data_IF_379115096376
#
_entry.id   IF_379115096376
#
_cell.length_a   1.000
_cell.length_b   1.000
_cell.length_c   1.000
_cell.angle_alpha   90.00
_cell.angle_beta   90.00
_cell.angle_gamma   90.00
#
_symmetry.space_group_name_H-M   'P 1'
#
loop_
_entity.id
_entity.type
_entity.pdbx_description
1 polymer ?
2 polymer ?
3 water ?
#
# COMPACT_ATOMS: atom_id res chain seq x y z
N UNK A 1 1.22 5.11 18.88
CA UNK A 1 0.45 3.97 18.30
C UNK A 1 -0.70 4.50 17.40
N UNK A 2 -1.21 3.69 16.46
CA UNK A 2 -2.41 4.02 15.66
C UNK A 2 -3.69 3.44 16.31
N UNK A 3 -4.67 4.28 16.57
CA UNK A 3 -5.98 3.83 17.07
C UNK A 3 -6.91 3.87 15.86
N UNK A 4 -7.51 2.74 15.53
CA UNK A 4 -8.44 2.61 14.40
C UNK A 4 -9.82 2.38 14.99
N UNK A 5 -10.85 3.10 14.54
CA UNK A 5 -12.26 2.85 14.96
C UNK A 5 -13.11 2.62 13.71
N UNK A 6 -13.88 1.51 13.74
CA UNK A 6 -14.67 0.98 12.63
C UNK A 6 -16.17 1.24 12.84
N UNK A 7 -16.84 1.59 11.73
CA UNK A 7 -18.30 1.91 11.68
C UNK A 7 -18.85 1.63 10.30
N UNK A 8 -20.16 1.56 10.20
CA UNK A 8 -20.90 1.53 8.92
C UNK A 8 -21.63 0.24 8.75
N UNK A 9 -21.48 -0.71 9.66
CA UNK A 9 -22.10 -2.02 9.41
C UNK A 9 -23.55 -2.06 9.89
N UNK A 10 -24.14 -3.25 9.78
CA UNK A 10 -25.44 -3.60 10.41
C UNK A 10 -26.22 -4.53 9.50
N UNK A 11 -27.54 -4.39 9.49
CA UNK A 11 -28.41 -5.40 8.83
C UNK A 11 -28.95 -4.82 7.54
N UNK A 12 -28.76 -5.54 6.45
CA UNK A 12 -29.35 -5.19 5.14
C UNK A 12 -29.96 -6.43 4.52
N UNK A 13 -30.75 -6.22 3.47
CA UNK A 13 -31.23 -7.28 2.55
C UNK A 13 -30.21 -7.49 1.42
N UNK A 14 -30.15 -8.69 0.86
CA UNK A 14 -29.29 -8.98 -0.29
C UNK A 14 -29.55 -7.94 -1.39
N UNK A 15 -28.51 -7.56 -2.12
CA UNK A 15 -28.61 -6.57 -3.20
C UNK A 15 -28.35 -5.17 -2.69
N UNK A 16 -28.39 -4.95 -1.39
CA UNK A 16 -28.24 -3.63 -0.78
C UNK A 16 -26.78 -3.19 -0.77
N UNK A 17 -26.54 -1.95 -0.34
CA UNK A 17 -25.20 -1.30 -0.23
C UNK A 17 -24.92 -0.97 1.22
N UNK A 18 -23.64 -0.99 1.64
CA UNK A 18 -23.18 -0.40 2.93
C UNK A 18 -21.87 0.36 2.65
N UNK A 19 -21.51 1.25 3.56
CA UNK A 19 -20.23 1.93 3.48
C UNK A 19 -19.60 1.85 4.84
N UNK A 20 -18.49 1.15 4.91
CA UNK A 20 -17.69 1.05 6.17
C UNK A 20 -16.60 2.16 6.19
N UNK A 21 -16.35 2.69 7.38
CA UNK A 21 -15.33 3.71 7.66
C UNK A 21 -14.37 3.17 8.71
N UNK A 22 -13.08 3.32 8.41
CA UNK A 22 -12.02 3.18 9.40
C UNK A 22 -11.38 4.56 9.56
N UNK A 23 -11.40 5.06 10.79
CA UNK A 23 -10.85 6.37 11.18
C UNK A 23 -9.59 6.12 12.06
N UNK A 24 -8.45 6.68 11.66
CA UNK A 24 -7.19 6.61 12.43
C UNK A 24 -7.00 7.86 13.30
N UNK A 25 -6.43 7.67 14.49
CA UNK A 25 -5.94 8.74 15.41
C UNK A 25 -4.63 8.27 16.00
N UNK A 26 -3.90 9.11 16.71
CA UNK A 26 -2.59 8.73 17.27
C UNK A 26 -1.48 9.00 16.28
N UNK A 27 -0.73 7.97 15.86
CA UNK A 27 0.35 8.13 14.84
C UNK A 27 -0.30 8.12 13.50
N UNK A 28 -0.97 9.21 13.20
CA UNK A 28 -1.61 9.33 11.88
C UNK A 28 -0.51 9.37 10.80
N UNK A 29 0.71 9.78 11.19
CA UNK A 29 1.94 9.69 10.36
C UNK A 29 2.11 8.27 9.77
N UNK A 30 2.16 7.32 10.69
CA UNK A 30 2.40 5.88 10.46
C UNK A 30 1.26 5.42 9.51
N UNK A 31 0.02 5.84 9.80
CA UNK A 31 -1.17 5.47 9.03
C UNK A 31 -1.03 5.95 7.59
N UNK A 32 -0.59 7.21 7.38
CA UNK A 32 -0.50 7.90 6.05
C UNK A 32 0.54 7.27 5.10
N UNK A 33 1.59 6.69 5.64
CA UNK A 33 2.70 6.04 4.86
C UNK A 33 2.42 4.52 4.76
N UNK A 34 1.31 4.03 5.26
CA UNK A 34 1.04 2.58 5.41
C UNK A 34 -0.08 2.19 4.46
N UNK A 35 0.11 1.09 3.73
CA UNK A 35 -0.96 0.27 3.13
C UNK A 35 -1.94 -0.21 4.23
N UNK A 36 -3.24 -0.09 3.91
CA UNK A 36 -4.38 -0.44 4.80
C UNK A 36 -5.29 -1.41 4.09
N UNK A 37 -5.98 -2.23 4.89
CA UNK A 37 -6.91 -3.20 4.31
C UNK A 37 -8.12 -3.41 5.19
N UNK A 38 -9.16 -3.90 4.55
CA UNK A 38 -10.38 -4.39 5.19
C UNK A 38 -10.31 -5.92 5.15
N UNK A 39 -10.50 -6.48 6.33
CA UNK A 39 -10.50 -7.91 6.67
C UNK A 39 -11.92 -8.26 7.09
N UNK A 40 -12.26 -9.55 6.97
CA UNK A 40 -13.56 -10.02 7.48
C UNK A 40 -13.40 -11.41 8.10
N UNK A 41 -14.14 -11.69 9.15
CA UNK A 41 -14.20 -13.04 9.72
C UNK A 41 -15.66 -13.48 9.82
N UNK A 42 -16.04 -14.47 9.00
CA UNK A 42 -17.36 -15.13 8.95
C UNK A 42 -17.43 -16.11 10.11
N UNK A 43 -18.65 -16.48 10.57
CA UNK A 43 -18.77 -17.43 11.67
C UNK A 43 -18.35 -18.82 11.12
N UNK A 44 -17.44 -19.46 11.86
CA UNK A 44 -16.85 -20.76 11.48
C UNK A 44 -15.69 -20.66 10.51
N UNK A 45 -15.25 -19.44 10.19
CA UNK A 45 -14.20 -19.27 9.18
C UNK A 45 -13.01 -18.47 9.74
N UNK A 46 -11.87 -18.63 9.07
CA UNK A 46 -10.62 -17.88 9.30
C UNK A 46 -10.80 -16.44 8.79
N UNK A 47 -10.26 -15.47 9.53
CA UNK A 47 -10.17 -14.09 9.06
C UNK A 47 -9.44 -14.03 7.71
N UNK A 48 -9.93 -13.21 6.78
CA UNK A 48 -9.41 -13.10 5.39
C UNK A 48 -9.33 -11.61 5.02
N UNK A 49 -8.28 -11.22 4.29
CA UNK A 49 -8.14 -9.87 3.72
C UNK A 49 -9.03 -9.82 2.47
N UNK A 50 -9.91 -8.85 2.36
CA UNK A 50 -10.78 -8.75 1.16
C UNK A 50 -10.38 -7.61 0.23
N UNK A 51 -9.78 -6.55 0.77
CA UNK A 51 -9.42 -5.33 0.03
C UNK A 51 -8.25 -4.64 0.73
N UNK A 52 -7.30 -4.17 -0.08
CA UNK A 52 -6.09 -3.46 0.36
C UNK A 52 -5.85 -2.27 -0.57
N UNK A 53 -5.19 -1.27 -0.02
CA UNK A 53 -4.93 0.02 -0.68
C UNK A 53 -3.56 0.54 -0.25
N UNK A 54 -2.82 1.08 -1.19
CA UNK A 54 -1.48 1.65 -0.96
C UNK A 54 -1.65 2.89 -0.10
N UNK A 55 -0.53 3.35 0.47
CA UNK A 55 -0.38 4.66 1.11
C UNK A 55 -0.99 5.77 0.21
N UNK A 56 -0.81 5.66 -1.10
CA UNK A 56 -1.10 6.79 -1.99
C UNK A 56 -2.58 6.84 -2.33
N UNK A 57 -3.29 5.72 -2.21
CA UNK A 57 -4.73 5.68 -2.40
C UNK A 57 -5.11 5.32 -3.80
N UNK A 58 -4.15 5.11 -4.69
CA UNK A 58 -4.40 4.97 -6.14
C UNK A 58 -4.19 3.55 -6.63
N UNK A 59 -3.95 2.60 -5.75
CA UNK A 59 -3.56 1.23 -6.13
C UNK A 59 -4.16 0.28 -5.10
N UNK A 60 -4.83 -0.77 -5.57
CA UNK A 60 -5.73 -1.62 -4.74
C UNK A 60 -5.56 -3.08 -5.15
N UNK A 61 -5.91 -3.91 -4.18
CA UNK A 61 -5.95 -5.37 -4.36
C UNK A 61 -7.26 -5.83 -3.72
N UNK A 62 -7.97 -6.76 -4.38
CA UNK A 62 -9.23 -7.35 -3.85
C UNK A 62 -9.20 -8.87 -3.93
N UNK A 63 -9.78 -9.52 -2.93
CA UNK A 63 -10.23 -10.92 -2.99
C UNK A 63 -11.18 -11.04 -4.20
N UNK A 64 -10.99 -12.07 -5.01
CA UNK A 64 -11.81 -12.30 -6.24
C UNK A 64 -13.32 -12.33 -5.88
N UNK A 65 -13.69 -12.78 -4.67
CA UNK A 65 -15.08 -12.94 -4.18
C UNK A 65 -15.79 -11.61 -3.98
N UNK A 66 -15.04 -10.49 -3.89
CA UNK A 66 -15.63 -9.13 -3.64
C UNK A 66 -15.25 -8.15 -4.74
N UNK A 67 -14.33 -8.52 -5.61
CA UNK A 67 -13.77 -7.67 -6.69
C UNK A 67 -14.93 -7.15 -7.57
N UNK A 68 -15.02 -5.82 -7.77
CA UNK A 68 -16.10 -5.23 -8.57
C UNK A 68 -17.36 -4.97 -7.81
N UNK A 69 -17.61 -5.63 -6.68
CA UNK A 69 -18.72 -5.28 -5.78
C UNK A 69 -18.28 -4.30 -4.72
N UNK A 70 -17.07 -4.47 -4.19
CA UNK A 70 -16.50 -3.66 -3.09
C UNK A 70 -15.39 -2.79 -3.66
N UNK A 71 -15.37 -1.52 -3.25
CA UNK A 71 -14.31 -0.52 -3.57
C UNK A 71 -13.70 -0.02 -2.28
N UNK A 72 -12.39 -0.19 -2.12
CA UNK A 72 -11.62 0.45 -1.01
C UNK A 72 -11.10 1.79 -1.50
N UNK A 73 -11.13 2.76 -0.62
CA UNK A 73 -10.62 4.11 -0.92
C UNK A 73 -10.08 4.72 0.37
N UNK A 74 -9.38 5.84 0.24
CA UNK A 74 -8.90 6.49 1.46
C UNK A 74 -8.96 7.99 1.21
N UNK A 75 -9.05 8.70 2.33
CA UNK A 75 -8.96 10.18 2.41
C UNK A 75 -7.72 10.43 3.24
N UNK A 76 -6.66 10.78 2.50
CA UNK A 76 -5.32 10.94 3.12
C UNK A 76 -5.36 12.14 4.09
N UNK A 77 -6.04 13.21 3.74
CA UNK A 77 -6.15 14.38 4.63
C UNK A 77 -7.00 14.06 5.87
N UNK A 78 -8.03 13.24 5.79
CA UNK A 78 -8.92 13.02 6.97
C UNK A 78 -8.48 11.76 7.73
N UNK A 79 -7.45 11.02 7.26
CA UNK A 79 -7.00 9.79 7.95
C UNK A 79 -8.12 8.74 8.03
N UNK A 80 -8.73 8.48 6.89
CA UNK A 80 -9.88 7.58 6.75
C UNK A 80 -9.61 6.56 5.65
N UNK A 81 -10.12 5.36 5.87
CA UNK A 81 -10.17 4.26 4.88
C UNK A 81 -11.63 3.83 4.81
N UNK A 82 -12.16 3.77 3.60
CA UNK A 82 -13.56 3.37 3.32
C UNK A 82 -13.65 2.07 2.55
N UNK A 83 -14.74 1.33 2.82
CA UNK A 83 -15.14 0.23 1.96
C UNK A 83 -16.62 0.45 1.58
N UNK A 84 -16.82 0.72 0.31
CA UNK A 84 -18.15 0.78 -0.30
C UNK A 84 -18.50 -0.64 -0.73
N UNK A 85 -19.56 -1.15 -0.12
CA UNK A 85 -20.01 -2.53 -0.36
C UNK A 85 -21.33 -2.48 -1.17
N UNK A 86 -21.28 -2.82 -2.46
CA UNK A 86 -22.47 -2.88 -3.37
C UNK A 86 -22.88 -4.34 -3.62
N UNK A 87 -24.14 -4.54 -3.99
CA UNK A 87 -24.61 -5.88 -4.37
C UNK A 87 -24.31 -6.89 -3.27
N UNK A 88 -24.70 -6.60 -2.04
CA UNK A 88 -24.35 -7.48 -0.90
C UNK A 88 -25.04 -8.85 -1.06
N UNK A 89 -24.33 -9.90 -0.67
CA UNK A 89 -24.78 -11.30 -0.71
C UNK A 89 -24.80 -11.85 0.70
N UNK A 90 -25.62 -12.88 1.02
CA UNK A 90 -25.63 -13.47 2.36
C UNK A 90 -24.24 -13.97 2.77
N UNK A 91 -23.39 -14.41 1.82
CA UNK A 91 -22.01 -14.88 2.08
C UNK A 91 -21.08 -13.72 2.47
N UNK A 92 -21.48 -12.45 2.33
CA UNK A 92 -20.69 -11.28 2.80
C UNK A 92 -20.91 -11.10 4.31
N UNK A 93 -21.81 -11.89 4.94
CA UNK A 93 -22.11 -11.81 6.38
C UNK A 93 -20.81 -12.12 7.13
N UNK A 94 -20.34 -11.19 7.94
CA UNK A 94 -19.06 -11.28 8.65
C UNK A 94 -18.90 -10.05 9.56
N UNK A 95 -17.98 -10.15 10.52
CA UNK A 95 -17.36 -9.00 11.21
C UNK A 95 -16.22 -8.47 10.34
N UNK A 96 -16.24 -7.19 10.07
CA UNK A 96 -15.31 -6.50 9.19
C UNK A 96 -14.39 -5.68 10.05
N UNK A 97 -13.08 -5.80 9.76
CA UNK A 97 -11.95 -5.17 10.50
C UNK A 97 -11.06 -4.42 9.52
N UNK A 98 -10.60 -3.19 9.86
CA UNK A 98 -9.50 -2.48 9.13
C UNK A 98 -8.19 -2.64 9.92
N UNK A 99 -7.09 -2.86 9.20
CA UNK A 99 -5.75 -3.03 9.79
C UNK A 99 -4.75 -2.66 8.71
N UNK A 100 -3.47 -2.70 9.06
CA UNK A 100 -2.37 -2.59 8.09
C UNK A 100 -2.46 -3.75 7.10
N UNK A 101 -2.02 -3.54 5.86
CA UNK A 101 -1.93 -4.57 4.83
C UNK A 101 -0.60 -4.41 4.07
N UNK A 102 0.58 -4.68 4.72
CA UNK A 102 1.90 -4.48 4.09
C UNK A 102 1.92 -5.26 2.79
N UNK A 103 2.43 -4.69 1.71
CA UNK A 103 2.60 -5.37 0.41
C UNK A 103 1.29 -5.69 -0.22
N UNK A 104 0.23 -5.01 0.21
CA UNK A 104 -1.19 -5.26 -0.12
C UNK A 104 -1.58 -6.73 0.15
N UNK A 105 -1.08 -7.29 1.24
CA UNK A 105 -1.33 -8.62 1.73
C UNK A 105 -1.55 -8.51 3.23
N UNK A 106 -1.86 -9.65 3.81
CA UNK A 106 -2.33 -9.75 5.19
C UNK A 106 -1.20 -9.43 6.16
N UNK A 107 -1.50 -8.60 7.15
CA UNK A 107 -0.68 -8.35 8.36
C UNK A 107 -0.64 -9.62 9.22
N UNK A 108 0.43 -9.81 10.01
CA UNK A 108 0.44 -10.75 11.18
C UNK A 108 0.44 -9.92 12.48
N UNK A 109 -0.69 -9.78 13.18
CA UNK A 109 -0.88 -8.90 14.39
C UNK A 109 -1.87 -9.50 15.41
N UNK A 110 -1.63 -9.16 16.68
CA UNK A 110 -2.50 -9.48 17.82
C UNK A 110 -3.30 -8.26 18.26
N UNK A 111 -3.15 -7.14 17.49
CA UNK A 111 -3.79 -5.80 17.67
C UNK A 111 -4.88 -5.58 16.60
N UNK A 112 -6.13 -5.78 17.01
CA UNK A 112 -7.37 -5.68 16.22
C UNK A 112 -8.35 -4.79 16.96
N UNK A 113 -9.09 -3.93 16.27
CA UNK A 113 -10.22 -3.26 16.92
C UNK A 113 -11.38 -4.22 17.08
N UNK A 114 -12.50 -3.69 17.51
CA UNK A 114 -13.78 -4.42 17.70
C UNK A 114 -14.45 -4.83 16.36
N UNK A 115 -14.13 -4.16 15.25
CA UNK A 115 -14.79 -4.56 14.01
C UNK A 115 -16.21 -4.01 13.96
N UNK A 116 -16.86 -4.21 12.80
CA UNK A 116 -18.26 -3.81 12.48
C UNK A 116 -18.93 -5.04 11.83
N UNK A 117 -20.00 -5.50 12.47
CA UNK A 117 -20.84 -6.63 12.03
C UNK A 117 -21.64 -6.14 10.81
N UNK A 118 -21.54 -6.93 9.75
CA UNK A 118 -22.35 -6.86 8.51
C UNK A 118 -23.16 -8.17 8.41
N UNK A 119 -24.48 -8.06 8.42
CA UNK A 119 -25.46 -9.16 8.29
C UNK A 119 -26.29 -8.88 7.04
N UNK A 120 -26.25 -9.78 6.05
CA UNK A 120 -27.03 -9.68 4.78
C UNK A 120 -28.10 -10.81 4.82
N UNK A 121 -29.38 -10.50 4.95
CA UNK A 121 -30.43 -11.55 4.85
C UNK A 121 -30.94 -11.72 3.41
N UNK A 122 -31.34 -12.95 3.04
CA UNK A 122 -31.99 -13.31 1.74
C UNK A 122 -33.38 -12.69 1.59
N UNK B 29 7.00 22.64 -18.79
CA UNK B 29 7.59 23.10 -17.46
C UNK B 29 8.26 21.91 -16.72
N UNK B 30 9.47 22.10 -16.12
CA UNK B 30 10.37 21.00 -15.78
C UNK B 30 10.46 20.60 -14.29
N UNK B 31 9.45 20.90 -13.47
CA UNK B 31 9.50 20.51 -12.05
C UNK B 31 9.48 18.96 -11.97
N UNK B 32 8.89 18.26 -12.96
CA UNK B 32 8.91 16.76 -13.01
C UNK B 32 10.35 16.26 -13.14
N UNK B 33 11.17 16.89 -14.01
CA UNK B 33 12.59 16.50 -14.09
C UNK B 33 13.34 16.97 -12.83
N UNK B 34 13.04 18.11 -12.24
CA UNK B 34 13.77 18.58 -11.02
C UNK B 34 13.50 17.59 -9.85
N UNK B 35 12.26 17.14 -9.69
CA UNK B 35 11.92 16.19 -8.57
C UNK B 35 12.63 14.85 -8.79
N UNK B 36 12.54 14.28 -9.96
CA UNK B 36 13.19 13.00 -10.27
C UNK B 36 14.71 13.09 -10.03
N UNK B 37 15.35 14.16 -10.51
CA UNK B 37 16.80 14.34 -10.41
C UNK B 37 17.17 14.43 -8.94
N UNK B 38 16.45 15.23 -8.17
CA UNK B 38 16.77 15.43 -6.74
C UNK B 38 16.62 14.06 -6.03
N UNK B 39 15.57 13.30 -6.32
CA UNK B 39 15.33 11.95 -5.74
C UNK B 39 16.50 11.02 -6.11
N UNK B 40 16.87 10.99 -7.39
CA UNK B 40 17.99 10.19 -7.93
C UNK B 40 19.31 10.49 -7.22
N UNK B 41 19.49 11.75 -6.79
CA UNK B 41 20.72 12.23 -6.13
C UNK B 41 20.65 12.10 -4.62
N UNK B 42 19.51 11.68 -4.07
CA UNK B 42 19.36 11.50 -2.64
C UNK B 42 19.35 12.80 -1.88
N UNK B 43 18.86 13.88 -2.48
CA UNK B 43 18.91 15.25 -1.93
C UNK B 43 17.62 15.52 -1.20
N UNK B 44 17.56 15.13 0.06
CA UNK B 44 16.29 15.05 0.85
C UNK B 44 15.66 16.44 0.86
N UNK B 45 16.43 17.45 1.27
CA UNK B 45 15.87 18.83 1.48
C UNK B 45 15.39 19.43 0.13
N UNK B 46 16.10 19.14 -0.94
CA UNK B 46 15.62 19.53 -2.30
C UNK B 46 14.32 18.81 -2.67
N UNK B 47 14.18 17.50 -2.50
CA UNK B 47 12.90 16.76 -2.68
C UNK B 47 11.80 17.40 -1.85
N UNK B 48 12.05 17.63 -0.55
CA UNK B 48 11.07 18.22 0.38
C UNK B 48 10.57 19.57 -0.15
N UNK B 49 11.48 20.48 -0.55
CA UNK B 49 11.12 21.84 -1.06
C UNK B 49 10.32 21.75 -2.35
N UNK B 50 10.67 20.81 -3.22
CA UNK B 50 9.95 20.63 -4.50
C UNK B 50 8.54 20.10 -4.23
N UNK B 51 8.39 19.11 -3.37
CA UNK B 51 7.07 18.54 -3.04
C UNK B 51 6.22 19.62 -2.39
N UNK B 52 6.82 20.41 -1.49
CA UNK B 52 6.09 21.46 -0.74
C UNK B 52 5.57 22.53 -1.73
N UNK B 53 6.30 22.78 -2.80
CA UNK B 53 5.89 23.77 -3.81
C UNK B 53 4.93 23.16 -4.83
N UNK B 54 4.56 21.87 -4.75
CA UNK B 54 3.50 21.26 -5.56
C UNK B 54 4.01 20.43 -6.73
N UNK B 55 5.30 20.09 -6.77
CA UNK B 55 5.85 19.09 -7.73
C UNK B 55 5.05 17.79 -7.54
N UNK B 56 4.57 17.19 -8.61
CA UNK B 56 3.66 16.04 -8.44
C UNK B 56 4.51 14.79 -8.27
N UNK B 57 4.33 14.03 -7.15
CA UNK B 57 5.22 12.90 -6.86
C UNK B 57 5.15 11.75 -7.87
N UNK B 58 4.05 11.64 -8.63
CA UNK B 58 3.90 10.55 -9.63
C UNK B 58 4.13 11.08 -11.04
N UNK B 59 4.74 12.26 -11.25
CA UNK B 59 5.03 12.74 -12.63
C UNK B 59 6.26 12.03 -13.15
N UNK B 60 6.22 11.39 -14.34
CA UNK B 60 7.41 10.78 -14.91
C UNK B 60 8.41 11.75 -15.57
N UNK B 61 9.64 11.27 -15.67
CA UNK B 61 10.76 11.92 -16.39
C UNK B 61 10.67 11.48 -17.86
N UNK B 62 11.50 12.09 -18.72
CA UNK B 62 11.79 11.68 -20.13
C UNK B 62 11.80 10.16 -20.39
N UNK B 63 12.24 9.27 -19.50
CA UNK B 63 12.29 7.79 -19.76
C UNK B 63 10.97 7.16 -19.28
N UNK B 64 10.02 8.02 -18.87
CA UNK B 64 8.72 7.59 -18.33
C UNK B 64 8.89 7.01 -16.93
N UNK B 65 9.90 7.50 -16.21
CA UNK B 65 10.26 6.98 -14.87
C UNK B 65 9.88 8.01 -13.82
N UNK B 66 9.20 7.55 -12.76
CA UNK B 66 8.76 8.41 -11.65
C UNK B 66 9.87 8.54 -10.61
N UNK B 67 9.83 9.62 -9.81
CA UNK B 67 10.79 9.80 -8.72
C UNK B 67 11.05 8.53 -7.85
N UNK B 68 10.00 7.80 -7.48
CA UNK B 68 10.07 6.57 -6.61
C UNK B 68 10.85 5.48 -7.37
N UNK B 69 10.85 5.54 -8.71
CA UNK B 69 11.60 4.55 -9.53
C UNK B 69 13.07 4.93 -9.63
N UNK B 70 13.40 6.21 -9.77
CA UNK B 70 14.78 6.63 -10.07
C UNK B 70 15.52 6.98 -8.79
N UNK B 71 14.83 7.02 -7.65
CA UNK B 71 15.43 7.49 -6.37
C UNK B 71 16.69 6.68 -6.01
N UNK B 72 17.63 7.36 -5.36
CA UNK B 72 18.77 6.76 -4.66
C UNK B 72 18.25 5.76 -3.61
N UNK B 73 18.38 4.46 -3.88
CA UNK B 73 17.73 3.39 -3.10
C UNK B 73 18.36 3.31 -1.70
N UNK B 74 19.58 3.84 -1.57
CA UNK B 74 20.26 4.11 -0.29
C UNK B 74 19.57 5.15 0.57
N UNK B 75 18.62 5.93 0.10
CA UNK B 75 18.00 7.01 0.91
C UNK B 75 16.59 6.61 1.26
N UNK B 76 16.40 5.88 2.36
CA UNK B 76 15.05 5.56 2.88
C UNK B 76 14.29 6.84 3.18
N UNK B 77 14.97 7.95 3.53
CA UNK B 77 14.31 9.24 3.79
C UNK B 77 13.66 9.81 2.54
N UNK B 78 14.29 9.76 1.37
CA UNK B 78 13.66 10.21 0.10
C UNK B 78 12.41 9.40 -0.15
N UNK B 79 12.49 8.09 0.01
CA UNK B 79 11.34 7.15 -0.24
C UNK B 79 10.16 7.56 0.64
N UNK B 80 10.40 7.72 1.94
CA UNK B 80 9.29 8.08 2.85
C UNK B 80 8.65 9.43 2.56
N UNK B 81 9.43 10.46 2.25
CA UNK B 81 8.97 11.75 1.83
C UNK B 81 8.12 11.65 0.55
N UNK B 82 8.59 10.95 -0.47
CA UNK B 82 7.81 10.68 -1.72
C UNK B 82 6.48 10.03 -1.36
N UNK B 83 6.50 9.00 -0.56
CA UNK B 83 5.26 8.27 -0.14
C UNK B 83 4.32 9.12 0.73
N UNK B 84 4.85 9.91 1.66
CA UNK B 84 4.05 10.85 2.47
C UNK B 84 3.26 11.74 1.55
N UNK B 85 3.85 12.19 0.45
CA UNK B 85 3.22 13.12 -0.50
C UNK B 85 2.42 12.41 -1.57
N UNK B 86 2.22 11.10 -1.54
CA UNK B 86 1.26 10.38 -2.38
C UNK B 86 1.91 9.63 -3.52
N UNK B 87 3.22 9.46 -3.54
CA UNK B 87 3.86 8.55 -4.52
C UNK B 87 3.33 7.12 -4.42
N UNK B 88 3.20 6.44 -5.58
CA UNK B 88 2.67 5.07 -5.65
C UNK B 88 3.86 4.13 -5.73
N UNK B 89 3.94 3.15 -4.79
CA UNK B 89 5.12 2.27 -4.75
C UNK B 89 5.22 1.26 -5.89
N UNK B 90 4.13 0.94 -6.55
CA UNK B 90 4.10 -0.23 -7.48
C UNK B 90 4.31 0.13 -8.95
N UNK B 91 4.74 1.32 -9.30
CA UNK B 91 4.89 1.72 -10.72
C UNK B 91 6.09 0.97 -11.30
N UNK B 92 5.90 0.42 -12.49
CA UNK B 92 6.85 -0.49 -13.17
C UNK B 92 7.62 0.26 -14.27
N UNK B 93 8.89 -0.08 -14.47
CA UNK B 93 9.70 0.45 -15.60
C UNK B 93 9.00 0.02 -16.89
N UNK B 94 8.62 0.99 -17.77
CA UNK B 94 7.77 0.70 -18.93
C UNK B 94 8.42 -0.28 -19.91
N UNK B 95 9.75 -0.50 -19.86
CA UNK B 95 10.51 -1.52 -20.63
C UNK B 95 10.79 -2.80 -19.81
N UNK B 96 11.58 -2.68 -18.72
CA UNK B 96 12.15 -3.79 -17.89
C UNK B 96 11.08 -4.37 -16.95
N UNK B 97 9.98 -3.65 -16.68
CA UNK B 97 8.96 -4.01 -15.64
C UNK B 97 9.63 -4.18 -14.26
N UNK B 98 10.78 -3.54 -14.07
CA UNK B 98 11.37 -3.47 -12.73
C UNK B 98 10.52 -2.51 -11.92
N UNK B 99 10.18 -2.90 -10.71
CA UNK B 99 9.55 -2.03 -9.68
C UNK B 99 10.60 -1.54 -8.69
N UNK B 100 10.29 -0.48 -7.92
CA UNK B 100 11.15 0.05 -6.87
C UNK B 100 11.67 -1.02 -5.92
N UNK B 101 10.84 -1.97 -5.53
CA UNK B 101 11.25 -3.09 -4.63
C UNK B 101 12.28 -4.02 -5.28
N UNK B 102 12.24 -4.23 -6.61
CA UNK B 102 13.29 -4.99 -7.30
C UNK B 102 14.59 -4.25 -7.08
N UNK B 103 14.64 -2.94 -7.31
CA UNK B 103 15.94 -2.20 -7.28
C UNK B 103 16.44 -2.10 -5.85
N UNK B 104 15.54 -1.87 -4.89
CA UNK B 104 15.87 -1.81 -3.45
C UNK B 104 16.51 -3.15 -3.02
N UNK B 105 15.94 -4.26 -3.46
CA UNK B 105 16.41 -5.65 -3.17
C UNK B 105 17.75 -5.94 -3.85
N UNK B 106 17.88 -5.59 -5.12
CA UNK B 106 19.12 -5.81 -5.94
C UNK B 106 20.29 -5.00 -5.39
N UNK B 107 20.03 -3.84 -4.81
CA UNK B 107 21.08 -2.96 -4.27
C UNK B 107 21.29 -3.21 -2.80
N UNK B 108 20.50 -4.08 -2.19
CA UNK B 108 20.70 -4.51 -0.78
C UNK B 108 20.33 -3.49 0.31
N UNK B 109 19.35 -2.60 0.08
CA UNK B 109 18.93 -1.56 1.05
C UNK B 109 17.64 -2.01 1.71
N UNK B 110 17.80 -2.70 2.83
CA UNK B 110 16.65 -3.23 3.57
C UNK B 110 15.76 -2.07 4.08
N UNK B 111 16.38 -1.00 4.60
CA UNK B 111 15.61 0.15 5.17
C UNK B 111 14.59 0.69 4.15
N UNK B 112 15.01 0.86 2.90
CA UNK B 112 14.19 1.43 1.80
C UNK B 112 13.16 0.37 1.43
N UNK B 113 13.58 -0.88 1.37
CA UNK B 113 12.67 -1.99 1.09
C UNK B 113 11.54 -2.05 2.12
N UNK B 114 11.81 -1.89 3.41
CA UNK B 114 10.77 -1.90 4.46
C UNK B 114 9.77 -0.76 4.23
N UNK B 115 10.24 0.45 4.00
CA UNK B 115 9.41 1.65 3.74
C UNK B 115 8.49 1.36 2.57
N UNK B 116 9.03 0.79 1.51
CA UNK B 116 8.24 0.53 0.29
C UNK B 116 7.17 -0.55 0.60
N UNK B 117 7.53 -1.66 1.24
CA UNK B 117 6.61 -2.78 1.63
C UNK B 117 5.49 -2.25 2.54
N UNK B 118 5.86 -1.48 3.53
CA UNK B 118 4.93 -0.87 4.47
C UNK B 118 3.89 -0.04 3.68
N UNK B 119 4.29 0.75 2.72
CA UNK B 119 3.40 1.58 1.84
C UNK B 119 2.54 0.81 0.82
N UNK B 120 2.75 -0.49 0.64
CA UNK B 120 1.97 -1.34 -0.27
C UNK B 120 2.74 -1.89 -1.45
N UNK B 121 4.07 -1.86 -1.45
CA UNK B 121 4.92 -2.47 -2.48
C UNK B 121 4.69 -3.99 -2.45
N UNK B 122 4.11 -4.53 -3.50
CA UNK B 122 3.88 -5.97 -3.73
C UNK B 122 5.24 -6.62 -3.92
N UNK B 123 5.46 -7.69 -3.15
CA UNK B 123 6.74 -8.45 -3.14
C UNK B 123 6.72 -9.61 -4.18
N UNK B 124 5.56 -9.92 -4.75
CA UNK B 124 5.29 -11.07 -5.66
C UNK B 124 5.38 -10.61 -7.11
N UNK B 125 5.99 -9.48 -7.38
CA UNK B 125 6.12 -8.91 -8.76
C UNK B 125 7.33 -9.54 -9.49
N UNK B 126 7.20 -9.80 -10.79
CA UNK B 126 8.28 -10.30 -11.68
C UNK B 126 8.64 -9.23 -12.71
N UNK B 127 9.93 -9.04 -12.92
CA UNK B 127 10.47 -8.12 -13.94
C UNK B 127 10.36 -8.84 -15.33
N UNK B 128 10.90 -8.22 -16.37
CA UNK B 128 10.76 -8.65 -17.78
C UNK B 128 11.34 -10.07 -17.92
N UNK B 129 12.36 -10.41 -17.12
CA UNK B 129 13.08 -11.70 -17.19
C UNK B 129 12.57 -12.63 -16.10
N UNK B 130 11.32 -12.43 -15.64
CA UNK B 130 10.64 -13.26 -14.62
C UNK B 130 11.35 -13.30 -13.27
N UNK B 131 12.09 -12.26 -12.84
CA UNK B 131 12.72 -12.27 -11.48
C UNK B 131 11.85 -11.53 -10.46
N UNK B 132 11.71 -12.17 -9.29
CA UNK B 132 11.22 -11.61 -8.00
C UNK B 132 12.32 -10.80 -7.29
N UNK B 133 11.89 -9.81 -6.47
CA UNK B 133 12.83 -9.09 -5.59
C UNK B 133 13.74 -10.07 -4.82
N UNK B 134 13.18 -11.13 -4.24
CA UNK B 134 13.93 -12.13 -3.41
C UNK B 134 15.00 -12.85 -4.26
N UNK B 135 14.75 -13.06 -5.54
CA UNK B 135 15.73 -13.61 -6.52
C UNK B 135 16.92 -12.70 -6.65
N UNK B 136 16.70 -11.40 -6.82
CA UNK B 136 17.81 -10.45 -7.05
C UNK B 136 18.69 -10.42 -5.80
N UNK B 137 18.05 -10.46 -4.63
CA UNK B 137 18.74 -10.35 -3.32
C UNK B 137 19.59 -11.60 -3.09
N UNK B 138 18.98 -12.76 -3.28
CA UNK B 138 19.68 -14.07 -3.06
C UNK B 138 20.86 -14.21 -3.99
N UNK B 139 20.68 -13.81 -5.23
CA UNK B 139 21.71 -14.04 -6.27
C UNK B 139 22.99 -13.30 -5.89
N UNK B 140 22.89 -12.14 -5.23
CA UNK B 140 24.04 -11.23 -4.89
C UNK B 140 24.48 -11.41 -3.44
N UNK B 141 23.77 -12.23 -2.67
CA UNK B 141 24.12 -12.53 -1.27
C UNK B 141 23.67 -11.46 -0.30
N UNK B 142 22.64 -10.66 -0.63
CA UNK B 142 22.07 -9.62 0.28
C UNK B 142 21.17 -10.29 1.29
N UNK B 143 21.75 -10.89 2.33
CA UNK B 143 21.05 -11.85 3.18
C UNK B 143 20.01 -11.19 4.07
N UNK B 144 20.28 -9.98 4.55
CA UNK B 144 19.29 -9.23 5.41
C UNK B 144 17.99 -9.02 4.61
N UNK B 145 18.12 -8.58 3.37
CA UNK B 145 16.96 -8.38 2.47
C UNK B 145 16.24 -9.72 2.17
N UNK B 146 17.00 -10.74 1.76
CA UNK B 146 16.41 -12.05 1.35
C UNK B 146 15.63 -12.63 2.52
N UNK B 147 16.19 -12.52 3.72
CA UNK B 147 15.52 -13.08 4.90
C UNK B 147 14.21 -12.29 5.14
N UNK B 148 14.25 -10.95 5.06
CA UNK B 148 13.05 -10.11 5.23
C UNK B 148 12.00 -10.55 4.23
N UNK B 149 12.35 -10.75 2.98
CA UNK B 149 11.40 -11.03 1.92
C UNK B 149 10.83 -12.46 2.09
N UNK B 150 11.65 -13.43 2.50
CA UNK B 150 11.19 -14.84 2.68
C UNK B 150 10.13 -14.87 3.81
N UNK B 151 10.41 -14.15 4.92
CA UNK B 151 9.51 -14.01 6.10
C UNK B 151 8.20 -13.28 5.74
N UNK B 152 8.24 -12.22 4.92
CA UNK B 152 7.05 -11.39 4.56
C UNK B 152 6.08 -12.22 3.71
N UNK B 153 6.59 -13.12 2.87
CA UNK B 153 5.79 -14.06 2.06
C UNK B 153 4.94 -14.95 2.98
#
# INVERSE_FOLDING_TARGET
QVQLVESGGGLVQAGASLRLSCAASGSTYMFSISAMGWYRQAPGKQRELVAAITSGGGDTNYADSVKGRFTISRDRAKNMVYLQMNSLKPEDTAVYYCNFAPGLQSVRSGSWGQGTQVTVSSHHHHHHEPEA
MAHHHHHHSSGLEVLFQGPMEPAAGSSMEPSADWLATAAARGRVEEVRALLEAGALPNAPNSYGRRPIQVMMMGSARVAELLLLHGAEPNCADPATLTRPVHDAAREGFLDTLVVLHRAGARLDVRDAWGRLPVDLAEELGHRDVARYLRAAAGGTRGSNHARIDAAEGPSDIPD
#
